data_IF_653542203374
#
_entry.id   IF_653542203374
#
_cell.length_a   1.000
_cell.length_b   1.000
_cell.length_c   1.000
_cell.angle_alpha   90.00
_cell.angle_beta   90.00
_cell.angle_gamma   90.00
#
_symmetry.space_group_name_H-M   'P 1'
#
loop_
_entity.id
_entity.type
_entity.pdbx_description
1 polymer ?
#
# COMPACT_ATOMS: atom_id res chain seq x y z
N UNK A 1 -2.98 0.72 19.50
CA UNK A 1 -3.88 1.89 20.09
C UNK A 1 -5.09 1.57 19.85
N UNK A 2 -5.61 1.80 20.85
CA UNK A 2 -7.09 1.73 21.03
C UNK A 2 -7.88 2.53 19.95
N UNK A 3 -8.65 2.03 19.59
CA UNK A 3 -9.26 2.64 18.15
C UNK A 3 -10.70 3.35 18.87
N UNK A 4 -9.97 4.39 18.85
CA UNK A 4 -11.53 5.59 19.55
C UNK A 4 -12.36 5.90 18.45
N UNK A 5 -13.61 6.33 18.76
CA UNK A 5 -15.12 6.85 18.57
C UNK A 5 -14.54 7.67 18.13
N UNK A 6 -14.82 7.97 16.63
CA UNK A 6 -14.14 9.67 15.68
C UNK A 6 -15.82 9.32 14.83
N UNK A 7 -15.72 10.86 14.28
CA UNK A 7 -17.19 11.35 13.17
C UNK A 7 -16.10 12.23 12.66
N UNK A 8 -16.32 11.93 11.26
CA UNK A 8 -15.63 12.91 10.42
C UNK A 8 -16.88 13.81 9.59
N UNK A 9 -17.15 14.98 9.85
CA UNK A 9 -18.51 15.67 9.55
C UNK A 9 -17.71 16.88 8.64
N UNK A 10 -19.25 17.54 7.59
CA UNK A 10 -19.09 18.67 7.11
C UNK A 10 -18.01 17.96 5.43
N UNK A 11 -17.42 16.86 5.17
CA UNK A 11 -16.91 17.18 4.37
C UNK A 11 -17.78 17.64 2.91
N UNK A 12 -17.06 18.41 2.43
CA UNK A 12 -17.35 18.95 0.69
C UNK A 12 -18.15 17.94 0.02
N UNK A 13 -17.41 16.81 -0.02
CA UNK A 13 -17.83 15.46 -0.50
C UNK A 13 -17.54 14.31 0.38
N UNK A 14 -18.15 12.99 0.69
CA UNK A 14 -18.14 11.89 0.92
C UNK A 14 -17.80 10.78 -0.12
N UNK A 15 -16.70 10.26 -0.68
CA UNK A 15 -16.72 9.43 -1.71
C UNK A 15 -17.34 7.67 -1.30
N UNK A 16 -17.86 7.23 -1.34
CA UNK A 16 -18.15 5.67 -1.21
C UNK A 16 -17.49 4.98 -2.25
N UNK A 17 -16.81 3.53 -2.24
CA UNK A 17 -17.27 2.51 -2.93
C UNK A 17 -18.32 1.92 -2.57
N UNK A 18 -19.57 1.50 -3.68
CA UNK A 18 -20.51 0.75 -3.73
C UNK A 18 -20.48 -1.01 -4.49
N UNK A 19 -21.08 -1.74 -3.95
CA UNK A 19 -21.43 -3.11 -4.55
C UNK A 19 -20.41 -3.76 -3.59
N UNK A 20 -20.89 -5.11 -3.75
CA UNK A 20 -20.00 -6.71 -2.93
C UNK A 20 -18.91 -7.04 -3.87
N UNK A 21 -18.89 -6.41 -5.48
CA UNK A 21 -18.11 -7.00 -6.24
C UNK A 21 -17.03 -6.14 -6.93
N UNK A 22 -15.96 -6.67 -8.07
CA UNK A 22 -15.45 -6.07 -8.38
C UNK A 22 -16.22 -5.23 -9.59
N UNK A 23 -16.48 -3.75 -9.82
CA UNK A 23 -16.40 -3.31 -10.96
C UNK A 23 -15.59 -3.18 -12.13
N UNK A 24 -16.62 -3.47 -13.40
CA UNK A 24 -15.57 -3.73 -14.50
C UNK A 24 -16.63 -2.81 -15.71
N UNK A 25 -15.82 -2.19 -16.45
CA UNK A 25 -15.91 -1.53 -18.03
C UNK A 25 -16.91 -0.56 -17.35
N UNK A 26 -18.39 -0.20 -17.37
CA UNK A 26 -19.19 1.51 -17.57
C UNK A 26 -19.30 1.19 -15.63
N UNK A 27 -19.47 0.00 -15.47
CA UNK A 27 -19.47 0.12 -13.91
C UNK A 27 -18.62 0.72 -13.05
N UNK A 28 -17.55 0.89 -13.30
CA UNK A 28 -16.25 1.92 -13.03
C UNK A 28 -16.53 3.46 -13.01
N UNK A 29 -17.25 4.06 -13.69
CA UNK A 29 -17.95 5.26 -13.64
C UNK A 29 -18.87 5.52 -12.40
N UNK A 30 -19.03 4.41 -11.82
CA UNK A 30 -20.61 4.57 -11.22
C UNK A 30 -19.63 4.79 -9.39
N UNK A 31 -19.55 6.11 -9.15
CA UNK A 31 -18.84 6.56 -7.61
C UNK A 31 -20.24 6.88 -6.87
N UNK A 32 -20.30 6.11 -5.69
CA UNK A 32 -21.42 6.89 -4.26
C UNK A 32 -20.55 8.00 -4.20
N UNK A 33 -20.89 9.19 -4.61
CA UNK A 33 -20.84 10.48 -3.73
C UNK A 33 -21.57 11.19 -2.82
N UNK A 34 -21.58 11.66 -1.69
CA UNK A 34 -22.58 12.00 -0.73
C UNK A 34 -22.45 13.54 -0.58
N UNK A 35 -22.40 14.73 -1.28
CA UNK A 35 -22.37 16.08 -0.53
C UNK A 35 -22.68 16.39 0.85
N UNK A 36 -21.86 17.42 1.26
CA UNK A 36 -22.02 17.59 2.53
C UNK A 36 -21.71 16.17 3.49
N UNK A 37 -21.31 15.10 3.23
CA UNK A 37 -21.43 13.89 3.76
C UNK A 37 -20.42 13.73 5.13
N UNK A 38 -20.90 12.54 6.18
CA UNK A 38 -20.80 12.57 7.27
C UNK A 38 -20.23 10.82 7.53
N UNK A 39 -19.05 10.64 8.10
CA UNK A 39 -18.86 9.34 8.68
C UNK A 39 -18.34 8.74 10.25
N UNK A 40 -19.40 8.07 10.72
CA UNK A 40 -19.03 7.54 12.22
C UNK A 40 -18.09 6.61 12.10
N UNK A 41 -17.34 6.44 12.83
CA UNK A 41 -16.47 5.33 13.47
C UNK A 41 -16.36 5.10 14.52
N UNK A 42 -17.02 3.56 15.03
CA UNK A 42 -16.67 3.06 16.43
C UNK A 42 -15.57 2.06 16.42
N UNK A 43 -14.80 2.06 17.08
CA UNK A 43 -13.85 1.07 17.59
C UNK A 43 -12.94 1.17 16.38
N UNK A 44 -12.75 1.39 15.45
CA UNK A 44 -12.08 1.63 14.38
C UNK A 44 -12.57 0.61 13.10
N UNK A 45 -14.44 0.68 13.04
CA UNK A 45 -15.00 0.30 12.42
C UNK A 45 -15.98 1.33 11.47
N UNK A 46 -15.96 1.26 10.89
CA UNK A 46 -17.39 2.32 10.03
C UNK A 46 -18.39 1.98 10.54
N UNK A 47 -19.22 2.98 10.81
CA UNK A 47 -20.74 2.55 11.31
C UNK A 47 -22.14 3.25 10.77
N UNK A 48 -21.57 4.05 10.34
CA UNK A 48 -22.58 5.09 9.50
C UNK A 48 -22.17 5.47 8.08
N UNK A 49 -22.59 6.15 7.27
CA UNK A 49 -21.99 7.20 6.21
C UNK A 49 -23.45 7.83 5.78
N UNK A 50 -23.25 9.06 5.55
CA UNK A 50 -24.33 9.57 5.01
C UNK A 50 -24.31 11.05 4.91
N UNK A 51 -25.11 11.91 5.25
CA UNK A 51 -25.67 12.97 5.02
C UNK A 51 -25.12 13.65 7.04
N UNK A 52 -24.97 14.92 6.83
CA UNK A 52 -24.70 15.20 8.81
C UNK A 52 -26.23 15.17 9.07
N UNK A 53 -27.13 15.25 8.30
CA UNK A 53 -28.95 15.44 9.02
C UNK A 53 -28.99 13.87 9.16
N UNK A 54 -28.77 13.09 8.44
CA UNK A 54 -29.33 11.50 8.55
C UNK A 54 -28.45 10.67 9.95
N UNK A 55 -27.01 11.17 9.68
CA UNK A 55 -26.01 10.29 10.49
C UNK A 55 -26.33 10.76 11.75
N UNK A 56 -25.90 11.92 12.44
CA UNK A 56 -25.88 12.76 13.70
C UNK A 56 -27.05 12.67 14.25
N UNK A 57 -28.54 12.43 13.92
CA UNK A 57 -29.49 12.10 14.73
C UNK A 57 -29.58 11.11 15.79
N UNK A 58 -28.73 9.97 15.43
CA UNK A 58 -29.02 8.47 16.11
C UNK A 58 -27.80 8.34 16.45
N UNK A 59 -25.97 9.65 17.25
CA UNK A 59 -25.30 9.43 17.71
C UNK A 59 -24.98 10.60 18.81
N UNK A 60 -24.91 10.02 19.80
CA UNK A 60 -24.58 11.67 20.88
C UNK A 60 -22.99 12.44 20.67
N UNK A 61 -22.96 13.37 20.00
CA UNK A 61 -21.81 13.74 19.39
C UNK A 61 -20.32 13.93 20.69
N UNK A 62 -21.05 14.21 22.28
CA UNK A 62 -20.05 14.28 23.14
C UNK A 62 -18.99 13.05 23.25
N UNK A 63 -19.61 11.65 22.97
CA UNK A 63 -18.98 10.46 23.29
C UNK A 63 -17.94 10.23 21.50
N UNK A 64 -17.64 10.94 20.73
CA UNK A 64 -17.08 10.91 19.62
C UNK A 64 -15.24 11.85 19.66
N UNK A 65 -14.24 11.72 19.33
CA UNK A 65 -13.56 12.75 18.55
C UNK A 65 -14.16 13.32 17.25
N UNK A 66 -13.89 14.67 16.77
CA UNK A 66 -14.73 15.10 15.88
C UNK A 66 -13.57 15.71 15.24
N UNK A 67 -13.85 15.83 13.73
CA UNK A 67 -12.80 16.42 12.97
C UNK A 67 -13.92 16.72 12.03
N UNK A 68 -13.60 18.10 11.47
CA UNK A 68 -14.40 19.12 10.64
C UNK A 68 -13.50 19.02 9.39
N UNK A 69 -14.19 18.26 8.29
CA UNK A 69 -13.80 18.39 6.91
C UNK A 69 -14.57 18.97 6.05
N UNK A 70 -14.84 20.04 6.46
CA UNK A 70 -15.19 21.57 5.65
C UNK A 70 -14.25 21.73 4.73
N UNK A 71 -15.07 21.80 3.16
CA UNK A 71 -14.00 22.02 2.24
C UNK A 71 -12.95 21.03 1.47
N UNK A 72 -13.24 19.65 2.46
CA UNK A 72 -12.40 18.45 1.94
C UNK A 72 -13.25 17.65 1.49
N UNK A 73 -12.75 17.11 0.46
CA UNK A 73 -13.14 15.29 0.10
C UNK A 73 -12.66 14.26 0.99
N UNK A 74 -13.39 13.37 1.73
CA UNK A 74 -13.07 11.80 2.37
C UNK A 74 -13.74 11.12 1.22
N UNK A 75 -12.34 10.47 1.04
CA UNK A 75 -12.03 8.86 0.34
C UNK A 75 -11.60 7.96 1.45
N UNK A 76 -12.03 6.68 1.36
CA UNK A 76 -11.46 5.22 1.32
C UNK A 76 -9.83 5.20 0.94
N UNK A 77 -9.21 5.07 1.95
CA UNK A 77 -7.72 4.72 1.61
C UNK A 77 -7.32 3.93 0.51
N UNK A 78 -6.60 3.85 -0.28
CA UNK A 78 -6.10 3.40 -1.39
C UNK A 78 -5.16 2.02 -1.51
N UNK A 79 -5.93 1.57 -2.08
CA UNK A 79 -4.95 -0.04 -2.29
C UNK A 79 -4.30 -0.27 -3.19
N UNK A 80 -2.74 -0.66 -3.08
CA UNK A 80 -2.00 -0.63 -3.97
C UNK A 80 -1.54 -2.08 -4.31
N UNK A 81 -2.23 -2.41 -5.26
CA UNK A 81 -2.74 -4.38 -5.54
C UNK A 81 -1.23 -4.97 -6.06
N UNK A 82 -0.36 -4.03 -6.11
CA UNK A 82 0.34 -4.53 -6.72
C UNK A 82 2.14 -3.72 -6.65
N UNK A 83 3.02 -4.70 -5.34
CA UNK A 83 4.69 -4.27 -5.40
C UNK A 83 5.66 -4.84 -5.17
N UNK A 84 6.34 -4.64 -5.20
CA UNK A 84 7.88 -5.67 -4.78
C UNK A 84 8.84 -4.33 -3.86
N UNK A 85 7.89 -4.05 -2.70
CA UNK A 85 8.51 -2.78 -2.22
C UNK A 85 9.67 -3.47 -1.05
N UNK A 86 9.83 -4.73 -0.46
CA UNK A 86 10.93 -5.42 -0.11
C UNK A 86 12.15 -6.01 -1.18
N UNK A 87 12.79 -5.05 -1.07
CA UNK A 87 13.94 -5.78 -1.85
C UNK A 87 15.45 -4.55 -0.87
N UNK A 88 16.76 -5.56 -1.62
CA UNK A 88 18.01 -4.56 -1.19
C UNK A 88 18.24 -3.86 -2.41
N UNK A 89 19.75 -2.92 -2.13
CA UNK A 89 20.01 -2.06 -2.95
C UNK A 89 19.15 -0.68 -4.07
N UNK A 90 19.77 -0.50 -4.78
CA UNK A 90 18.99 0.56 -5.78
C UNK A 90 19.74 0.42 -7.00
N UNK A 91 18.72 0.39 -8.24
CA UNK A 91 19.79 0.27 -9.61
C UNK A 91 19.43 1.94 -10.09
N UNK A 92 19.99 2.71 -9.58
CA UNK A 92 20.27 4.27 -10.14
C UNK A 92 21.22 4.35 -11.05
N UNK A 93 22.21 3.49 -11.34
CA UNK A 93 23.10 3.22 -12.04
C UNK A 93 22.66 2.86 -13.42
N UNK A 94 21.71 1.92 -13.23
CA UNK A 94 20.88 1.66 -14.49
C UNK A 94 20.19 2.51 -14.92
N UNK A 95 19.39 3.23 -14.19
CA UNK A 95 18.68 4.49 -14.48
C UNK A 95 19.55 5.48 -15.50
N UNK A 96 21.13 5.48 -15.18
CA UNK A 96 21.85 6.78 -15.85
C UNK A 96 22.44 5.69 -16.90
N UNK A 97 22.61 4.56 -17.33
CA UNK A 97 22.93 3.68 -18.26
C UNK A 97 22.18 3.84 -18.97
N UNK A 98 20.56 3.66 -18.92
CA UNK A 98 19.25 3.87 -19.82
C UNK A 98 19.28 5.12 -20.77
N UNK A 99 19.83 6.67 -20.13
CA UNK A 99 19.44 7.47 -20.05
C UNK A 99 20.98 8.03 -21.26
N UNK A 100 22.20 7.03 -21.36
CA UNK A 100 23.16 7.25 -22.04
C UNK A 100 22.61 6.45 -23.23
N UNK A 101 21.71 5.84 -23.59
CA UNK A 101 21.42 4.64 -24.40
C UNK A 101 21.54 4.07 -24.79
N UNK A 102 22.23 2.96 -23.16
CA UNK A 102 22.61 1.55 -23.64
C UNK A 102 21.53 1.38 -23.45
N UNK A 103 21.62 -0.42 -24.39
CA UNK A 103 20.73 -1.63 -24.32
C UNK A 103 20.44 -2.33 -23.27
N UNK A 104 19.22 -2.72 -23.29
CA UNK A 104 18.81 -4.17 -21.75
C UNK A 104 20.00 -4.89 -21.80
N UNK A 105 20.18 -5.25 -22.99
CA UNK A 105 21.23 -6.57 -23.03
C UNK A 105 22.43 -6.31 -22.14
N UNK A 106 23.00 -4.80 -23.17
CA UNK A 106 24.14 -4.30 -22.40
C UNK A 106 24.45 -4.28 -21.06
N UNK A 107 23.11 -3.34 -20.30
CA UNK A 107 22.91 -3.57 -19.58
C UNK A 107 22.56 -5.01 -18.23
N UNK A 108 22.70 -5.85 -18.88
CA UNK A 108 22.54 -7.10 -18.10
C UNK A 108 23.50 -7.35 -18.03
N UNK A 109 24.51 -7.74 -19.19
CA UNK A 109 26.00 -8.14 -19.38
C UNK A 109 26.79 -7.29 -18.29
N UNK A 110 26.48 -6.14 -17.80
CA UNK A 110 27.45 -5.58 -16.71
C UNK A 110 26.91 -5.67 -15.65
N UNK A 111 25.53 -7.00 -15.20
CA UNK A 111 25.36 -7.54 -13.98
C UNK A 111 24.11 -6.76 -13.58
N UNK A 112 23.33 -5.45 -14.45
CA UNK A 112 22.31 -4.86 -14.09
C UNK A 112 20.92 -5.58 -14.03
N UNK A 113 19.89 -5.14 -14.43
CA UNK A 113 18.51 -6.06 -14.82
C UNK A 113 18.24 -6.49 -13.20
N UNK A 114 17.49 -7.69 -13.57
CA UNK A 114 17.07 -8.18 -12.10
C UNK A 114 17.55 -9.02 -11.01
N UNK A 115 18.78 -9.61 -11.48
CA UNK A 115 19.66 -10.30 -10.81
C UNK A 115 20.47 -9.39 -10.61
N UNK A 116 20.91 -7.77 -10.60
CA UNK A 116 21.60 -6.89 -9.69
C UNK A 116 20.41 -6.76 -8.31
N UNK A 117 19.15 -6.49 -8.21
CA UNK A 117 18.30 -6.63 -7.26
C UNK A 117 18.56 -8.00 -6.27
N UNK A 118 18.22 -9.01 -6.66
CA UNK A 118 18.19 -10.54 -6.24
C UNK A 118 19.83 -10.84 -5.72
N UNK A 119 20.62 -10.76 -6.04
CA UNK A 119 22.16 -10.22 -5.31
C UNK A 119 21.93 -9.56 -4.45
N UNK A 120 21.80 -7.95 -4.43
CA UNK A 120 21.57 -7.22 -3.35
C UNK A 120 20.59 -7.49 -1.95
N UNK A 121 19.69 -8.45 -2.67
CA UNK A 121 18.53 -8.72 -1.42
C UNK A 121 18.61 -10.14 -0.98
N UNK A 122 20.02 -10.78 -1.48
CA UNK A 122 20.63 -12.04 -0.61
C UNK A 122 21.06 -11.61 0.14
N UNK A 123 22.11 -10.32 -0.21
CA UNK A 123 23.31 -10.11 0.44
C UNK A 123 22.77 -9.45 1.62
N UNK A 124 21.42 -8.35 1.54
CA UNK A 124 20.84 -7.88 2.88
C UNK A 124 20.46 -8.26 4.26
N UNK A 125 20.76 -7.78 5.13
CA UNK A 125 20.20 -8.39 6.13
C UNK A 125 18.53 -8.25 6.18
N UNK A 126 18.02 -9.04 7.57
CA UNK A 126 16.74 -9.11 8.02
C UNK A 126 16.46 -7.84 8.19
N UNK A 127 17.20 -6.78 8.80
CA UNK A 127 17.46 -5.80 9.37
C UNK A 127 17.42 -4.32 8.89
N UNK A 128 17.89 -4.76 7.70
CA UNK A 128 18.04 -3.53 6.60
C UNK A 128 16.58 -4.19 5.74
N UNK A 129 16.51 -4.94 5.31
CA UNK A 129 15.14 -5.15 4.62
C UNK A 129 13.64 -4.71 5.29
N UNK A 130 14.01 -4.51 6.85
CA UNK A 130 13.03 -4.21 7.22
C UNK A 130 12.92 -2.81 7.27
N UNK A 131 14.30 -1.98 7.91
CA UNK A 131 14.29 -0.29 7.63
C UNK A 131 14.09 0.31 6.19
N UNK A 132 14.07 -0.66 5.49
CA UNK A 132 13.91 -0.21 3.81
C UNK A 132 12.35 -0.23 3.66
N UNK A 133 12.14 -1.35 4.05
CA UNK A 133 10.86 -1.66 3.49
C UNK A 133 9.81 -0.55 4.51
N UNK A 134 10.28 -0.19 5.60
CA UNK A 134 8.87 0.56 6.37
C UNK A 134 9.32 1.75 6.02
N UNK A 135 10.22 2.66 5.50
CA UNK A 135 11.08 3.66 4.30
C UNK A 135 9.58 3.72 3.23
N UNK A 136 9.99 2.74 3.07
CA UNK A 136 8.74 2.59 1.40
C UNK A 136 7.38 2.51 2.38
N UNK A 137 6.90 1.91 3.04
CA UNK A 137 5.98 2.08 3.53
C UNK A 137 5.51 3.78 4.09
N UNK A 138 5.75 4.29 4.71
CA UNK A 138 5.75 5.57 4.86
C UNK A 138 5.36 6.57 4.25
N UNK A 139 6.12 6.21 2.49
CA UNK A 139 6.15 7.15 1.67
C UNK A 139 4.76 6.65 0.99
N UNK A 140 4.64 5.19 1.06
CA UNK A 140 3.10 4.67 0.59
C UNK A 140 1.65 5.30 1.31
N UNK A 141 2.18 5.51 2.60
CA UNK A 141 1.11 5.88 3.79
C UNK A 141 0.95 7.31 3.49
N UNK A 142 2.11 8.38 3.14
CA UNK A 142 1.97 9.82 3.01
C UNK A 142 1.31 9.86 1.32
N UNK A 143 0.87 9.12 0.62
CA UNK A 143 0.25 9.47 -0.34
C UNK A 143 -1.25 8.62 -0.49
N UNK A 144 -1.50 7.92 0.73
CA UNK A 144 -3.11 7.91 1.02
C UNK A 144 -3.40 6.48 1.04
N UNK A 145 -2.09 5.54 0.82
CA UNK A 145 -2.24 4.21 0.54
C UNK A 145 -2.68 3.48 2.11
N UNK A 146 -3.31 2.84 2.03
CA UNK A 146 -3.66 2.28 3.91
C UNK A 146 -3.70 0.79 3.46
N UNK A 147 -3.28 -0.40 2.14
CA UNK A 147 -3.32 -1.61 2.18
C UNK A 147 -2.51 -1.77 0.90
N UNK A 148 -1.49 -2.28 1.02
CA UNK A 148 -0.24 -2.87 -0.17
C UNK A 148 -0.52 -4.15 -0.23
N UNK A 149 0.11 -4.66 -1.30
CA UNK A 149 0.31 -5.96 -1.89
C UNK A 149 1.86 -6.09 -2.06
N UNK A 150 2.37 -6.62 -1.15
CA UNK A 150 3.75 -7.04 -1.35
C UNK A 150 4.62 -8.01 -1.62
N UNK A 151 4.94 -8.37 -3.49
CA UNK A 151 5.68 -9.98 -3.92
C UNK A 151 6.80 -10.25 -3.03
N UNK A 152 7.47 -10.88 -2.82
CA UNK A 152 8.51 -11.48 -3.31
C UNK A 152 9.24 -11.95 -4.27
N UNK A 153 10.34 -12.78 -4.67
CA UNK A 153 10.68 -12.62 -5.87
C UNK A 153 11.95 -12.09 -6.02
N UNK A 154 12.59 -11.38 -4.89
CA UNK A 154 14.38 -11.15 -5.09
C UNK A 154 14.89 -11.67 -4.48
N UNK A 155 14.60 -13.12 -4.75
CA UNK A 155 15.40 -14.13 -4.06
C UNK A 155 15.60 -15.43 -4.61
N UNK A 156 14.95 -15.68 -5.39
CA UNK A 156 15.19 -16.59 -6.51
C UNK A 156 15.45 -18.04 -6.08
N UNK A 157 15.57 -17.94 -4.76
CA UNK A 157 16.37 -19.22 -3.44
C UNK A 157 15.41 -19.15 -2.34
N UNK A 158 15.18 -20.44 -1.65
CA UNK A 158 13.68 -20.80 -0.60
C UNK A 158 14.26 -19.78 0.53
N UNK A 159 15.65 -19.94 0.92
CA UNK A 159 16.27 -19.05 2.06
C UNK A 159 15.69 -17.89 2.10
N UNK A 160 15.89 -17.03 0.87
CA UNK A 160 15.86 -15.38 0.29
C UNK A 160 14.61 -14.94 0.09
N UNK A 161 13.50 -16.03 -0.21
CA UNK A 161 12.06 -16.11 -0.85
C UNK A 161 11.67 -15.95 0.65
N UNK A 162 11.94 -16.80 1.74
CA UNK A 162 11.21 -16.70 2.96
C UNK A 162 11.54 -15.68 3.32
N UNK A 163 12.95 -15.27 3.54
CA UNK A 163 13.40 -13.76 4.20
C UNK A 163 12.56 -12.47 3.72
N UNK A 164 12.08 -12.29 2.66
CA UNK A 164 11.18 -11.27 2.10
C UNK A 164 9.89 -11.55 2.81
N UNK A 165 9.23 -12.93 2.56
CA UNK A 165 7.95 -12.89 3.45
C UNK A 165 8.09 -12.37 4.88
N UNK A 166 8.47 -13.15 5.21
CA UNK A 166 8.46 -12.67 6.80
C UNK A 166 9.07 -11.87 7.50
N UNK A 167 10.15 -10.87 6.39
CA UNK A 167 9.83 -8.89 6.53
C UNK A 167 8.64 -8.52 6.34
N UNK A 168 8.19 -8.85 5.25
CA UNK A 168 6.90 -8.27 5.29
C UNK A 168 5.52 -9.05 6.29
N UNK A 169 5.67 -9.80 6.79
CA UNK A 169 4.73 -9.70 7.45
C UNK A 169 5.18 -9.19 9.19
N UNK A 170 6.39 -9.00 9.18
CA UNK A 170 7.14 -8.04 10.60
C UNK A 170 6.30 -6.91 10.50
N UNK A 171 6.51 -6.31 9.09
CA UNK A 171 6.04 -4.90 8.55
C UNK A 171 4.54 -5.05 9.31
N UNK A 172 3.57 -5.77 8.11
CA UNK A 172 2.69 -5.71 8.57
C UNK A 172 1.75 -5.82 10.09
N UNK A 173 3.00 -6.07 11.00
CA UNK A 173 2.68 -6.17 12.67
C UNK A 173 2.94 -5.04 13.12
N UNK A 174 4.07 -4.36 12.66
CA UNK A 174 4.35 -2.89 13.12
C UNK A 174 4.14 -1.46 12.51
N UNK A 175 3.56 -1.52 10.93
CA UNK A 175 3.23 -0.33 10.30
C UNK A 175 1.56 -0.24 10.36
N UNK A 176 1.02 0.90 10.27
CA UNK A 176 -0.41 1.22 10.50
C UNK A 176 -1.14 0.27 8.88
N UNK A 177 0.10 0.71 8.04
CA UNK A 177 -0.86 0.07 6.56
C UNK A 177 -0.77 -1.93 6.94
N UNK A 178 -2.13 -2.26 6.19
CA UNK A 178 -2.11 -3.51 5.78
C UNK A 178 -1.57 -3.97 4.73
N UNK A 179 -0.42 -5.13 5.22
CA UNK A 179 0.15 -5.77 4.08
C UNK A 179 -0.52 -7.32 3.59
N UNK A 180 -0.86 -7.57 2.45
CA UNK A 180 -0.70 -8.80 2.00
C UNK A 180 0.05 -9.19 1.11
N UNK A 181 0.81 -10.72 1.32
CA UNK A 181 2.03 -10.81 0.55
C UNK A 181 1.68 -11.85 0.03
N UNK A 182 2.31 -11.91 -1.24
CA UNK A 182 1.92 -12.42 -2.39
C UNK A 182 3.41 -14.02 -2.78
N UNK A 183 3.81 -14.69 -2.81
CA UNK A 183 5.01 -15.73 -3.50
C UNK A 183 5.13 -15.32 -4.53
N UNK A 184 6.47 -15.16 -5.00
CA UNK A 184 6.78 -14.81 -6.79
C UNK A 184 8.22 -15.54 -6.81
N UNK A 185 8.21 -16.49 -6.44
CA UNK A 185 9.62 -17.29 -6.56
C UNK A 185 9.83 -17.54 -7.61
N UNK A 186 8.78 -17.83 -9.08
CA UNK A 186 8.95 -17.71 -10.17
C UNK A 186 8.97 -15.97 -10.52
N UNK A 187 10.03 -15.47 -10.11
CA UNK A 187 9.89 -14.19 -10.98
C UNK A 187 10.69 -13.95 -12.37
N UNK A 188 12.02 -14.99 -12.01
CA UNK A 188 12.98 -14.99 -13.16
C UNK A 188 13.50 -16.43 -12.98
N UNK A 189 14.30 -16.59 -13.87
CA UNK A 189 15.49 -17.46 -14.31
C UNK A 189 17.08 -17.38 -13.33
N UNK A 190 16.77 -18.10 -12.24
CA UNK A 190 18.30 -17.69 -11.59
C UNK A 190 19.27 -18.57 -12.83
N UNK A 191 21.34 -17.75 -12.52
CA UNK A 191 21.79 -18.47 -12.95
C UNK A 191 22.51 -19.69 -12.70
N UNK A 192 23.07 -20.71 -12.79
CA UNK A 192 22.53 -21.46 -13.94
C UNK A 192 21.68 -23.03 -12.94
N UNK A 193 20.71 -22.77 -13.68
CA UNK A 193 19.95 -24.02 -12.97
C UNK A 193 19.45 -24.44 -14.36
#
# INVERSE_FOLDING_TARGET
>A
MTRGNLIIKNAAEVVTCSGSRAKCGREMSELGVIPNGTVVIEQGIIRAVGTAQEVLADFDQTRYEVIDAAGKAVLPGFVDSHTHFVFGGYRAEEFSWRLRGDSYMEIMERGGGILSTVQATREASREELLASGRKRLDSMLAFGVTTVEGKSGYGLDDATEIKQLEVMQALDREHPIDVVRTFLGAHAVPPPY
#
